data_IF_906794574665
#
_entry.id   IF_906794574665
#
_cell.length_a   1.000
_cell.length_b   1.000
_cell.length_c   1.000
_cell.angle_alpha   90.00
_cell.angle_beta   90.00
_cell.angle_gamma   90.00
#
_symmetry.space_group_name_H-M   'P 1'
#
loop_
_entity.id
_entity.type
_entity.pdbx_description
1 polymer ?
#
# COMPACT_ATOMS: atom_id res chain seq x y z
N UNK A 1 23.42 2.51 -22.98
CA UNK A 1 23.62 3.96 -23.08
C UNK A 1 22.42 5.03 -22.36
N UNK A 2 23.04 6.05 -21.97
CA UNK A 2 22.11 7.54 -21.12
C UNK A 2 21.16 8.09 -22.26
N UNK A 3 20.15 8.18 -22.29
CA UNK A 3 19.71 8.83 -24.11
C UNK A 3 20.21 9.95 -23.73
N UNK A 4 20.89 10.56 -24.96
CA UNK A 4 21.65 11.95 -25.24
C UNK A 4 20.82 12.81 -25.32
N UNK A 5 19.98 13.14 -24.69
CA UNK A 5 19.00 14.34 -24.29
C UNK A 5 19.36 15.79 -23.32
N UNK A 6 18.61 17.18 -24.56
CA UNK A 6 18.69 18.03 -23.68
C UNK A 6 17.85 18.13 -22.27
N UNK A 7 18.08 18.98 -21.20
CA UNK A 7 17.17 19.07 -19.67
C UNK A 7 15.93 19.39 -20.10
N UNK A 8 15.24 19.78 -21.31
CA UNK A 8 13.84 19.50 -21.51
C UNK A 8 13.40 18.84 -22.24
N UNK A 9 13.78 17.75 -22.25
CA UNK A 9 13.68 16.79 -23.40
C UNK A 9 13.25 15.35 -22.86
N UNK A 10 11.80 15.08 -22.46
CA UNK A 10 11.37 13.57 -22.49
C UNK A 10 11.70 12.32 -23.28
N UNK A 11 12.16 11.79 -23.35
CA UNK A 11 12.14 10.52 -24.04
C UNK A 11 11.63 8.90 -23.41
N UNK A 12 10.65 8.17 -24.21
CA UNK A 12 10.29 6.97 -24.37
C UNK A 12 11.48 6.15 -24.12
N UNK A 13 11.59 5.24 -23.13
CA UNK A 13 12.62 3.74 -23.43
C UNK A 13 12.44 2.84 -24.34
N UNK A 14 13.38 2.55 -24.87
CA UNK A 14 13.21 1.93 -26.76
C UNK A 14 12.55 0.51 -25.91
N UNK A 15 11.30 0.13 -26.89
CA UNK A 15 10.74 -0.93 -26.40
C UNK A 15 11.37 -2.30 -25.84
N UNK A 16 13.04 -2.64 -26.87
CA UNK A 16 13.90 -3.30 -26.33
C UNK A 16 14.04 -3.54 -25.27
N UNK A 17 14.42 -2.30 -24.30
CA UNK A 17 14.46 -1.82 -22.96
C UNK A 17 13.39 -2.30 -21.94
N UNK A 18 12.33 -1.75 -22.77
CA UNK A 18 11.01 -1.95 -21.54
C UNK A 18 10.57 -3.71 -21.41
N UNK A 19 10.97 -4.08 -22.66
CA UNK A 19 10.82 -5.91 -22.26
C UNK A 19 11.77 -6.42 -21.95
N UNK A 20 13.16 -6.24 -22.14
CA UNK A 20 13.72 -6.77 -20.95
C UNK A 20 15.01 -7.34 -21.66
N UNK A 21 15.16 -7.42 -23.26
CA UNK A 21 15.59 -7.65 -24.54
C UNK A 21 17.27 -7.13 -24.15
N UNK A 22 17.18 -5.63 -24.05
CA UNK A 22 18.25 -4.77 -23.81
C UNK A 22 18.70 -4.31 -22.35
N UNK A 23 19.73 -4.24 -21.56
CA UNK A 23 19.48 -4.09 -20.33
C UNK A 23 20.44 -2.27 -20.39
N UNK A 24 20.00 -1.64 -19.73
CA UNK A 24 20.59 -0.22 -19.52
C UNK A 24 21.26 0.01 -18.64
N UNK A 25 21.32 -0.74 -17.27
CA UNK A 25 22.07 -0.96 -16.37
C UNK A 25 20.83 0.21 -14.78
N UNK A 26 19.79 0.50 -15.55
CA UNK A 26 19.15 1.18 -14.39
C UNK A 26 18.15 0.44 -12.84
N UNK A 27 17.94 1.14 -12.40
CA UNK A 27 16.54 0.52 -11.36
C UNK A 27 15.18 0.94 -11.89
N UNK A 28 14.64 -0.06 -12.23
CA UNK A 28 13.28 0.02 -12.50
C UNK A 28 12.13 -0.03 -11.14
N UNK A 29 11.11 0.38 -11.11
CA UNK A 29 10.07 0.15 -9.94
C UNK A 29 9.74 -0.89 -9.94
N UNK A 30 9.50 -1.39 -9.28
CA UNK A 30 8.75 -2.93 -8.62
C UNK A 30 7.51 -3.53 -8.43
N UNK A 31 6.78 -1.90 -8.07
CA UNK A 31 5.86 -2.22 -8.11
C UNK A 31 5.02 -0.61 -8.56
N UNK A 32 3.91 -0.46 -9.26
CA UNK A 32 3.38 0.61 -9.73
C UNK A 32 1.89 0.86 -8.68
N UNK A 33 1.74 1.74 -9.05
CA UNK A 33 0.46 2.54 -8.43
C UNK A 33 0.14 4.12 -9.22
N UNK A 34 -0.69 3.88 -9.46
CA UNK A 34 -1.62 4.95 -10.27
C UNK A 34 -2.76 5.55 -10.12
N UNK A 35 -3.27 6.61 -10.81
CA UNK A 35 -4.12 7.68 -10.28
C UNK A 35 -5.50 7.06 -10.53
N UNK A 36 -5.59 5.75 -11.13
CA UNK A 36 -6.79 5.10 -11.06
C UNK A 36 -7.45 4.08 -10.14
N UNK A 37 -5.92 3.59 -9.44
CA UNK A 37 -5.84 3.06 -8.00
C UNK A 37 -6.13 4.30 -6.78
N UNK A 38 -5.24 5.16 -6.87
CA UNK A 38 -5.70 6.46 -5.85
C UNK A 38 -4.76 7.70 -6.41
N UNK A 39 -4.56 8.69 -5.32
CA UNK A 39 -4.31 9.67 -5.18
C UNK A 39 -2.55 10.16 -4.73
N UNK A 40 -1.99 9.65 -3.58
CA UNK A 40 -0.79 9.89 -3.09
C UNK A 40 -0.76 8.68 -2.04
N UNK A 41 0.64 8.09 -2.06
CA UNK A 41 1.26 7.18 -1.57
C UNK A 41 1.72 8.14 -0.24
N UNK A 42 1.68 7.94 0.83
CA UNK A 42 1.66 8.27 2.49
C UNK A 42 2.86 8.07 2.95
N UNK A 43 3.01 6.67 2.72
CA UNK A 43 3.90 6.00 3.47
C UNK A 43 3.67 3.79 3.34
N UNK A 44 4.46 3.22 3.57
CA UNK A 44 4.30 1.89 3.68
C UNK A 44 5.34 1.15 4.30
N UNK A 45 5.17 -0.09 4.89
CA UNK A 45 6.06 -1.08 5.58
C UNK A 45 5.88 -2.44 5.50
N UNK A 46 6.70 -2.95 5.16
CA UNK A 46 7.21 -4.87 5.24
C UNK A 46 6.59 -5.20 6.91
N UNK A 47 5.31 -5.82 6.27
CA UNK A 47 4.74 -6.34 7.34
C UNK A 47 4.97 -7.75 7.94
N UNK A 48 5.31 -7.68 9.76
CA UNK A 48 5.52 -9.20 10.40
C UNK A 48 5.20 -9.56 11.76
N UNK A 49 3.70 -8.26 11.61
CA UNK A 49 3.34 -8.69 12.87
C UNK A 49 1.87 -9.88 12.97
N UNK A 50 0.85 -9.57 13.42
CA UNK A 50 0.36 -11.19 14.03
C UNK A 50 -0.92 -11.44 12.76
N UNK A 51 -1.39 -10.40 11.64
CA UNK A 51 -2.22 -10.73 10.97
C UNK A 51 -2.29 -11.49 9.78
N UNK A 52 -2.05 -12.67 9.66
CA UNK A 52 -1.58 -13.82 8.89
C UNK A 52 -1.57 -13.40 7.50
N UNK A 53 -2.58 -13.12 6.86
CA UNK A 53 -3.01 -12.63 5.56
C UNK A 53 -2.25 -11.51 5.17
N UNK A 54 -1.44 -10.70 5.56
CA UNK A 54 -0.16 -9.35 5.63
C UNK A 54 1.33 -9.66 5.76
N UNK A 55 0.96 -10.88 6.46
CA UNK A 55 2.70 -11.76 6.38
C UNK A 55 3.21 -11.59 4.92
N UNK A 56 4.57 -11.21 4.97
CA UNK A 56 5.40 -11.09 4.10
C UNK A 56 4.60 -9.94 3.02
N UNK A 57 3.75 -8.96 3.18
CA UNK A 57 3.42 -7.86 2.14
C UNK A 57 4.38 -6.62 2.36
N UNK A 58 4.48 -5.91 1.98
CA UNK A 58 4.40 -4.42 1.72
C UNK A 58 3.26 -4.08 2.11
N UNK A 59 2.29 -3.23 2.88
CA UNK A 59 1.34 -2.68 3.01
C UNK A 59 1.82 -1.07 2.96
N UNK A 60 1.07 -0.18 1.98
CA UNK A 60 0.56 1.06 1.75
C UNK A 60 -0.10 1.63 2.35
N UNK A 61 -0.34 3.21 2.54
CA UNK A 61 -1.68 3.93 2.41
C UNK A 61 -1.80 4.89 1.46
N UNK A 62 -2.95 5.36 0.87
CA UNK A 62 -3.29 6.88 -0.14
C UNK A 62 -3.82 7.61 1.28
N UNK A 63 -3.19 8.89 0.80
CA UNK A 63 -3.45 9.73 1.76
C UNK A 63 -4.85 10.52 1.77
N UNK A 64 -5.34 10.44 0.14
CA UNK A 64 -6.15 11.77 0.22
C UNK A 64 -7.77 10.36 0.45
N UNK A 65 -8.22 9.35 -0.54
CA UNK A 65 -8.98 8.43 0.42
C UNK A 65 -9.16 7.84 1.06
N UNK A 66 -7.90 7.50 1.96
CA UNK A 66 -7.55 6.54 3.08
C UNK A 66 -7.98 5.07 2.25
N UNK A 67 -7.47 4.91 1.52
CA UNK A 67 -7.37 3.30 1.29
C UNK A 67 -6.00 2.83 0.97
N UNK A 68 -6.02 1.54 1.82
CA UNK A 68 -4.80 0.57 2.07
C UNK A 68 -4.88 -0.30 1.05
N UNK A 69 -3.33 -0.90 0.43
CA UNK A 69 -3.00 -1.45 -0.62
C UNK A 69 -1.77 -2.43 -0.07
N UNK A 70 -1.25 -3.44 -0.98
CA UNK A 70 -0.69 -4.38 -0.87
C UNK A 70 0.21 -5.20 -2.20
N UNK A 71 0.98 -5.17 -2.08
CA UNK A 71 2.19 -5.69 -2.33
C UNK A 71 3.01 -7.14 -2.13
N UNK A 72 2.70 -8.34 -2.83
CA UNK A 72 3.68 -9.47 -2.17
C UNK A 72 5.11 -8.87 -2.55
N UNK A 73 6.17 -9.39 -1.19
CA UNK A 73 7.33 -8.71 -1.05
C UNK A 73 8.17 -9.69 -2.14
N UNK A 74 7.57 -10.59 -1.99
CA UNK A 74 8.73 -12.02 -3.21
C UNK A 74 8.34 -11.38 -4.07
N UNK A 75 7.29 -11.37 -4.70
CA UNK A 75 6.87 -10.78 -6.15
C UNK A 75 7.83 -9.35 -6.04
N UNK A 76 7.29 -8.74 -5.32
CA UNK A 76 8.54 -7.40 -5.55
C UNK A 76 9.73 -7.27 -5.63
N UNK A 77 10.53 -8.79 -5.11
CA UNK A 77 12.18 -8.97 -5.61
C UNK A 77 12.30 -9.38 -6.77
N UNK A 78 11.26 -10.18 -6.97
CA UNK A 78 11.18 -10.99 -7.82
C UNK A 78 11.40 -10.19 -9.45
N UNK A 79 10.30 -8.93 -9.35
CA UNK A 79 10.59 -7.69 -10.41
C UNK A 79 11.32 -6.86 -10.19
N UNK A 80 12.76 -7.33 -9.27
CA UNK A 80 14.01 -6.51 -8.82
C UNK A 80 14.75 -6.82 -10.44
N UNK A 81 14.39 -7.81 -11.46
CA UNK A 81 14.92 -7.87 -12.48
C UNK A 81 15.64 -6.83 -13.45
N UNK A 82 15.30 -6.39 -13.49
CA UNK A 82 16.06 -4.90 -14.58
C UNK A 82 15.08 -4.49 -15.69
N UNK A 83 13.86 -5.11 -15.81
CA UNK A 83 13.01 -5.20 -16.94
C UNK A 83 11.89 -3.94 -16.63
N UNK A 84 11.50 -2.93 -17.10
CA UNK A 84 10.71 -1.83 -16.69
C UNK A 84 9.37 -1.95 -16.75
N UNK A 85 8.92 -3.67 -17.42
CA UNK A 85 7.09 -4.03 -17.76
C UNK A 85 7.29 -5.22 -16.15
N UNK A 86 8.21 -5.75 -15.64
CA UNK A 86 8.21 -6.68 -14.73
C UNK A 86 7.75 -6.21 -13.36
N UNK A 87 6.37 -5.78 -13.03
CA UNK A 87 6.31 -5.15 -11.84
C UNK A 87 5.34 -6.06 -11.06
N UNK A 88 5.26 -6.30 -9.42
CA UNK A 88 4.21 -6.84 -8.49
C UNK A 88 3.11 -6.54 -8.28
N UNK A 89 1.54 -7.00 -8.70
CA UNK A 89 0.83 -6.35 -8.55
C UNK A 89 0.12 -5.84 -7.18
N UNK A 90 -0.33 -4.99 -7.05
CA UNK A 90 -1.02 -3.89 -6.31
C UNK A 90 -2.75 -4.82 -5.81
N UNK A 91 -2.85 -4.86 -4.76
CA UNK A 91 -4.01 -5.14 -4.58
C UNK A 91 -4.76 -4.27 -3.44
N UNK A 92 -5.93 -4.41 -2.81
CA UNK A 92 -6.59 -3.04 -2.17
C UNK A 92 -7.20 -4.28 -0.66
N UNK A 93 -6.65 -3.42 0.39
CA UNK A 93 -6.94 -4.26 1.94
C UNK A 93 -8.74 -3.26 2.39
N UNK A 94 -9.55 -4.84 2.04
CA UNK A 94 -10.32 -4.30 2.51
C UNK A 94 -10.87 -3.97 4.07
N UNK A 95 -11.42 -2.92 4.58
CA UNK A 95 -10.98 -2.88 6.18
C UNK A 95 -12.42 -2.91 6.55
N UNK A 96 -12.06 -3.16 7.69
CA UNK A 96 -13.95 -3.52 9.05
C UNK A 96 -13.85 -2.94 10.07
N UNK A 97 -14.69 -2.93 10.87
CA UNK A 97 -14.91 -2.59 12.22
C UNK A 97 -15.67 -4.00 13.04
N UNK A 98 -15.77 -3.88 14.00
CA UNK A 98 -16.66 -5.00 14.91
C UNK A 98 -17.24 -4.51 16.06
N UNK A 99 -18.38 -4.49 16.07
CA UNK A 99 -19.33 -4.24 17.51
C UNK A 99 -19.19 -4.47 18.91
N UNK A 100 -19.59 -4.76 20.00
CA UNK A 100 -19.41 -5.54 20.78
C UNK A 100 -20.25 -6.56 20.51
N UNK A 101 -20.98 -6.89 20.15
CA UNK A 101 -21.80 -8.11 19.80
C UNK A 101 -20.81 -8.91 18.68
N UNK A 102 -19.94 -8.40 18.35
CA UNK A 102 -19.13 -9.00 17.01
C UNK A 102 -19.29 -9.16 15.59
N UNK A 103 -20.51 -8.55 15.08
CA UNK A 103 -20.90 -8.06 14.16
C UNK A 103 -19.94 -7.44 13.19
N UNK A 104 -19.71 -7.83 11.93
CA UNK A 104 -18.81 -6.86 11.27
C UNK A 104 -19.43 -5.78 10.46
N UNK A 105 -19.15 -4.90 10.26
CA UNK A 105 -18.89 -3.95 9.17
C UNK A 105 -18.18 -3.39 8.75
N UNK A 106 -18.01 -3.52 7.03
CA UNK A 106 -17.17 -3.16 6.05
C UNK A 106 -17.16 -1.37 6.21
N UNK A 107 -15.94 -0.65 6.07
CA UNK A 107 -15.69 0.74 6.38
C UNK A 107 -14.73 0.74 5.09
N UNK A 108 -14.70 2.58 4.59
CA UNK A 108 -13.71 3.31 4.74
C UNK A 108 -12.97 3.81 5.49
N UNK A 109 -11.96 3.87 5.57
CA UNK A 109 -10.92 4.55 6.53
C UNK A 109 -11.52 6.07 6.80
N UNK A 110 -11.66 6.41 5.55
CA UNK A 110 -12.95 8.37 5.47
C UNK A 110 -14.04 7.93 5.83
N UNK A 111 -14.91 7.25 6.22
CA UNK A 111 -16.07 6.93 7.11
C UNK A 111 -15.98 6.95 8.33
N UNK A 112 -14.32 6.29 8.88
CA UNK A 112 -14.05 6.35 10.96
C UNK A 112 -13.49 7.37 10.54
N UNK A 113 -13.54 8.26 10.14
CA UNK A 113 -13.25 9.24 10.26
C UNK A 113 -13.91 10.78 10.62
N UNK A 114 -15.09 10.76 9.29
CA UNK A 114 -16.53 11.57 9.17
C UNK A 114 -16.91 11.26 9.75
N UNK A 115 -17.04 9.84 10.44
CA UNK A 115 -18.02 9.55 12.15
C UNK A 115 -17.51 9.91 12.97
N UNK A 116 -15.96 10.49 13.24
CA UNK A 116 -15.50 10.89 14.26
C UNK A 116 -15.49 12.41 14.44
N UNK A 117 -15.29 12.75 13.18
CA UNK A 117 -15.79 14.69 13.01
C UNK A 117 -17.38 14.69 13.47
N UNK A 118 -18.59 14.08 13.08
CA UNK A 118 -19.74 14.17 12.70
C UNK A 118 -19.61 15.33 11.40
N UNK A 119 -19.09 14.89 9.75
CA UNK A 119 -19.03 16.13 9.19
C UNK A 119 -18.24 15.36 7.86
N UNK A 120 -18.41 15.78 6.89
CA UNK A 120 -18.02 14.87 5.49
C UNK A 120 -16.47 15.61 5.35
N UNK A 121 -15.66 14.81 4.90
CA UNK A 121 -14.36 15.16 4.94
C UNK A 121 -13.82 15.45 3.32
N UNK A 122 -13.24 16.23 3.52
CA UNK A 122 -13.11 16.18 1.68
C UNK A 122 -11.57 15.12 1.44
N UNK A 123 -10.94 14.91 2.42
CA UNK A 123 -9.80 14.04 2.43
C UNK A 123 -9.47 12.95 3.81
N UNK A 124 -8.80 11.76 3.78
CA UNK A 124 -8.92 10.68 4.98
C UNK A 124 -7.46 11.09 5.90
N UNK A 125 -6.42 12.26 5.37
CA UNK A 125 -5.28 12.27 5.51
C UNK A 125 -4.44 11.09 6.67
N UNK A 126 -4.53 9.87 5.82
CA UNK A 126 -3.89 8.55 6.18
C UNK A 126 -2.82 9.20 6.09
N UNK A 127 -2.16 8.27 7.27
CA UNK A 127 -0.68 8.43 7.70
C UNK A 127 -0.55 6.59 8.22
N UNK A 128 0.48 5.89 7.86
CA UNK A 128 0.86 4.55 8.42
C UNK A 128 2.31 4.81 9.09
N UNK A 129 2.05 3.58 10.06
CA UNK A 129 3.51 3.72 10.65
C UNK A 129 3.29 2.61 11.17
N UNK A 130 4.52 1.64 12.08
CA UNK A 130 4.79 0.72 12.31
C UNK A 130 5.22 0.70 14.41
N UNK A 131 4.96 -0.42 14.89
CA UNK A 131 5.65 -0.69 15.91
C UNK A 131 6.70 -1.48 15.95
N UNK A 132 7.34 -1.87 16.90
CA UNK A 132 8.83 -2.59 17.08
C UNK A 132 8.01 -4.18 15.89
N UNK A 133 7.11 -4.96 16.90
CA UNK A 133 6.87 -6.23 16.80
C UNK A 133 5.84 -5.82 15.36
N UNK A 134 6.18 -5.43 14.44
CA UNK A 134 5.71 -5.57 13.05
C UNK A 134 3.96 -4.78 13.07
N UNK A 135 3.44 -4.49 14.14
CA UNK A 135 1.65 -4.14 13.96
C UNK A 135 2.24 -2.38 13.17
N UNK A 136 0.72 -2.64 12.74
CA UNK A 136 0.54 -1.20 11.78
C UNK A 136 -0.34 -0.53 12.31
N UNK A 137 -0.11 1.19 12.48
CA UNK A 137 -1.08 2.13 13.26
C UNK A 137 -1.40 2.89 11.83
N UNK A 138 -2.71 2.77 11.65
CA UNK A 138 -2.84 3.93 10.63
C UNK A 138 -3.48 5.14 11.75
N UNK A 139 -3.41 6.54 11.00
CA UNK A 139 -3.33 7.92 11.61
C UNK A 139 -3.94 8.17 10.69
N UNK A 140 -5.25 9.54 10.99
CA UNK A 140 -5.76 10.64 9.89
C UNK A 140 -5.39 12.03 10.79
N UNK A 141 -4.86 12.84 9.91
CA UNK A 141 -4.53 14.10 10.68
C UNK A 141 -6.39 14.76 11.00
N UNK A 142 -7.34 14.44 10.74
CA UNK A 142 -8.66 15.32 10.28
C UNK A 142 -8.81 15.29 11.54
N UNK A 143 -9.37 13.92 12.25
CA UNK A 143 -9.67 13.42 13.36
C UNK A 143 -8.80 13.84 14.64
N UNK A 144 -7.30 13.53 14.07
CA UNK A 144 -6.11 13.33 15.32
C UNK A 144 -6.24 11.65 16.17
N UNK A 145 -6.82 11.09 15.26
CA UNK A 145 -7.03 9.57 15.82
C UNK A 145 -6.11 8.48 15.50
N UNK A 146 -5.31 7.41 16.21
CA UNK A 146 -4.54 6.48 15.86
C UNK A 146 -4.93 5.07 16.18
N UNK A 147 -5.06 4.28 15.08
CA UNK A 147 -6.11 3.25 14.69
C UNK A 147 -4.83 2.09 14.63
N UNK A 148 -5.05 1.00 15.31
CA UNK A 148 -4.52 -0.06 14.77
C UNK A 148 -4.87 -1.13 14.00
N UNK A 149 -4.26 -1.46 13.34
CA UNK A 149 -4.93 -3.18 12.23
C UNK A 149 -4.55 -4.25 13.45
N UNK A 150 -5.52 -4.72 13.35
CA UNK A 150 -5.84 -6.01 14.22
C UNK A 150 -5.46 -7.59 13.71
N UNK A 151 -5.58 -8.82 14.46
CA UNK A 151 -5.76 -10.07 13.35
C UNK A 151 -7.30 -10.00 13.91
N UNK A 152 -7.81 -10.90 12.99
CA UNK A 152 -9.01 -11.30 12.22
C UNK A 152 -9.43 -12.80 14.00
N UNK A 153 -10.08 -12.21 15.10
CA UNK A 153 -10.28 -13.11 15.97
C UNK A 153 -10.98 -13.95 15.69
N UNK A 154 -11.87 -14.29 14.80
CA UNK A 154 -12.31 -15.18 14.22
C UNK A 154 -11.43 -16.96 13.62
N UNK A 155 -10.28 -16.43 13.36
CA UNK A 155 -8.98 -17.44 13.00
C UNK A 155 -7.95 -17.35 14.33
N UNK A 156 -8.78 -18.18 15.53
CA UNK A 156 -7.89 -19.04 16.27
C UNK A 156 -6.55 -19.90 15.43
N UNK A 157 -5.66 -19.64 15.29
CA UNK A 157 -4.51 -20.12 14.60
C UNK A 157 -4.63 -21.89 15.00
N UNK A 158 -5.19 -22.88 14.84
CA UNK A 158 -4.57 -24.14 15.18
C UNK A 158 -3.34 -24.59 14.69
N UNK A 159 -2.21 -24.11 15.26
CA UNK A 159 -0.66 -24.20 15.59
C UNK A 159 -0.48 -25.89 15.32
N UNK A 160 0.18 -26.02 13.61
CA UNK A 160 0.32 -27.41 13.72
C UNK A 160 1.47 -27.12 12.18
#
# INVERSE_FOLDING_TARGET
TRPGGSLNQLFALPPDVLDGRTKDGFTYPVAMYDHNEGQAVSGGFAYYGRIPALRGKFVFGDLVRGRLFVADLAAMKKADDGIPQTVAPIEEVQLYTRDASGNRTYVTFRELVEATMGATMPRADLHISRSRDGELFVTSRQDGMIRMLVPDSGTTSAAR
#
